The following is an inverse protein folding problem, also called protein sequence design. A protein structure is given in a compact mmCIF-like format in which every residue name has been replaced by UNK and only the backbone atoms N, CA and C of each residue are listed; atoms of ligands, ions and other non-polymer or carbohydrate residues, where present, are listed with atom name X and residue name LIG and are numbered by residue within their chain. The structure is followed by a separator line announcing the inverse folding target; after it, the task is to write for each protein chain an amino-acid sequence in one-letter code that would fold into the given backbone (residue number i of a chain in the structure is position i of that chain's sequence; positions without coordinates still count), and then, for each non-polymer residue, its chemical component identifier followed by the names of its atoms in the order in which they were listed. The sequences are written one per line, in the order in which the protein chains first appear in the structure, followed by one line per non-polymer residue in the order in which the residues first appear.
data_IF_876336449294
#
_entry.id   IF_876336449294
#
_cell.length_a   1.000
_cell.length_b   1.000
_cell.length_c   1.000
_cell.angle_alpha   90.00
_cell.angle_beta   90.00
_cell.angle_gamma   90.00
#
_symmetry.space_group_name_H-M   'P 1'
#
loop_
_entity.id
_entity.type
_entity.pdbx_description
1 polymer ?
#
# COMPACT_ATOMS: atom_id res chain seq x y z
N UNK A 1 12.32 11.45 36.47
CA UNK A 1 11.83 11.87 35.41
C UNK A 1 12.39 11.45 34.46
N UNK A 2 11.58 10.56 33.47
CA UNK A 2 12.07 9.86 32.47
C UNK A 2 12.30 10.72 31.35
N UNK A 3 13.55 11.31 30.60
CA UNK A 3 13.21 11.75 29.67
C UNK A 3 12.51 11.58 28.79
N UNK A 4 11.63 12.30 28.42
CA UNK A 4 10.49 11.68 27.31
C UNK A 4 11.28 11.65 25.72
N UNK A 5 11.41 10.71 25.34
CA UNK A 5 12.14 10.20 24.26
C UNK A 5 11.28 11.07 22.88
N UNK A 6 11.99 12.18 22.28
CA UNK A 6 11.30 12.86 21.63
C UNK A 6 10.71 12.01 20.49
N UNK A 7 9.54 12.06 20.11
CA UNK A 7 8.62 11.14 18.93
C UNK A 7 9.69 11.28 17.72
N UNK A 8 9.88 10.37 16.70
CA UNK A 8 10.31 10.34 15.50
C UNK A 8 9.76 11.26 14.40
N UNK A 9 10.79 11.67 13.82
CA UNK A 9 10.29 12.67 13.01
C UNK A 9 9.69 12.70 11.72
N UNK A 10 9.00 11.31 11.73
CA UNK A 10 8.42 10.55 10.45
C UNK A 10 7.96 9.44 11.22
N UNK A 11 7.53 8.52 10.72
CA UNK A 11 6.64 7.30 10.52
C UNK A 11 6.42 6.51 9.39
N UNK A 12 6.18 5.20 9.96
CA UNK A 12 5.62 3.62 8.77
C UNK A 12 4.59 3.59 9.30
N UNK A 13 4.02 3.16 8.11
CA UNK A 13 2.59 2.01 7.89
C UNK A 13 2.50 1.36 7.19
N UNK A 14 2.30 -0.11 7.35
CA UNK A 14 1.73 -0.49 6.36
C UNK A 14 0.58 -1.03 6.79
N UNK A 15 -0.59 -1.82 5.36
CA UNK A 15 -1.40 -2.00 5.38
C UNK A 15 -1.73 -3.12 4.05
N UNK A 16 -3.02 -4.29 4.79
CA UNK A 16 -3.26 -5.28 3.73
C UNK A 16 -4.45 -5.83 3.56
N UNK A 17 -4.74 -6.13 2.00
CA UNK A 17 -6.29 -5.90 2.06
C UNK A 17 -6.48 -7.36 1.21
N UNK A 18 -7.46 -7.67 0.82
CA UNK A 18 -7.16 -9.02 0.33
C UNK A 18 -9.21 -9.35 -0.25
N UNK A 19 -9.16 -8.74 -1.50
CA UNK A 19 -11.25 -9.55 -1.89
C UNK A 19 -11.11 -10.75 -3.13
N UNK A 20 -12.10 -11.15 -2.71
CA UNK A 20 -12.25 -12.12 -3.89
C UNK A 20 -13.28 -11.81 -5.10
N UNK A 21 -12.56 -12.60 -5.89
CA UNK A 21 -12.69 -12.29 -7.59
C UNK A 21 -14.28 -12.69 -8.16
N UNK A 22 -15.27 -11.75 -8.01
CA UNK A 22 -16.70 -12.61 -8.35
C UNK A 22 -16.93 -12.14 -10.05
N UNK A 23 -18.05 -12.90 -10.81
CA UNK A 23 -18.58 -12.56 -11.83
C UNK A 23 -19.35 -11.19 -12.19
N UNK A 24 -19.30 -10.52 -12.68
CA UNK A 24 -20.36 -9.00 -13.08
C UNK A 24 -19.77 -8.00 -12.30
N UNK A 25 -19.46 -7.87 -11.51
CA UNK A 25 -18.16 -7.02 -10.97
C UNK A 25 -17.29 -5.69 -11.73
N UNK A 26 -16.57 -4.82 -12.40
CA UNK A 26 -15.60 -3.98 -12.59
C UNK A 26 -14.39 -4.76 -11.73
N UNK A 27 -13.52 -4.84 -12.49
CA UNK A 27 -12.69 -5.26 -11.55
C UNK A 27 -12.11 -3.47 -11.86
N UNK A 28 -11.67 -2.40 -10.57
CA UNK A 28 -10.95 -1.45 -10.33
C UNK A 28 -9.63 -1.50 -9.15
N UNK A 29 -8.37 -1.33 -9.89
CA UNK A 29 -7.73 -1.04 -8.76
C UNK A 29 -6.60 0.04 -8.79
N UNK A 30 -6.19 0.91 -8.00
CA UNK A 30 -6.03 1.91 -8.02
C UNK A 30 -6.47 3.15 -8.54
N UNK A 31 -7.62 3.20 -8.50
CA UNK A 31 -8.76 3.97 -9.13
C UNK A 31 -8.79 3.71 -10.72
N UNK A 32 -8.43 2.55 -11.09
CA UNK A 32 -8.19 2.20 -13.12
C UNK A 32 -9.10 1.20 -12.80
N UNK A 33 -10.23 1.28 -14.01
CA UNK A 33 -11.18 0.21 -14.41
C UNK A 33 -10.17 -0.26 -15.38
N UNK A 34 -9.90 -2.01 -15.15
CA UNK A 34 -9.15 -3.17 -15.58
C UNK A 34 -10.26 -3.82 -16.93
N UNK A 35 -10.46 -4.03 -17.54
CA UNK A 35 -11.00 -5.09 -19.09
C UNK A 35 -10.58 -6.27 -18.33
N UNK A 36 -11.66 -6.99 -17.38
CA UNK A 36 -11.58 -8.61 -16.94
C UNK A 36 -13.03 -9.39 -16.61
N UNK A 37 -13.55 -9.99 -16.58
CA UNK A 37 -14.65 -10.90 -16.96
C UNK A 37 -15.32 -10.90 -15.26
N UNK A 38 -14.20 -10.60 -14.37
CA UNK A 38 -14.32 -10.32 -12.61
C UNK A 38 -14.13 -9.26 -12.48
N UNK A 39 -14.64 -9.08 -11.43
CA UNK A 39 -14.43 -7.66 -10.64
C UNK A 39 -14.02 -8.17 -8.81
N UNK A 40 -13.76 -7.17 -7.93
CA UNK A 40 -13.67 -7.53 -6.51
C UNK A 40 -15.03 -7.37 -6.02
N UNK A 41 -15.08 -8.31 -5.16
CA UNK A 41 -16.63 -8.08 -4.25
C UNK A 41 -16.35 -7.11 -3.20
N UNK A 42 -16.81 -6.38 -2.12
CA UNK A 42 -16.66 -5.49 -1.31
C UNK A 42 -17.54 -4.45 -1.20
N UNK A 43 -17.77 -3.95 -0.48
CA UNK A 43 -19.14 -2.84 0.00
C UNK A 43 -18.68 -1.37 -1.00
N UNK A 44 -17.40 -0.71 -0.46
CA UNK A 44 -17.48 0.02 -2.09
C UNK A 44 -17.35 -0.68 -3.57
N UNK A 45 -16.70 0.07 -4.45
CA UNK A 45 -15.80 -0.47 -5.38
C UNK A 45 -14.74 -1.83 -5.51
N UNK A 46 -14.32 -2.20 -4.52
CA UNK A 46 -13.46 -3.08 -3.52
C UNK A 46 -12.23 -2.85 -4.30
N UNK A 47 -11.72 -1.51 -4.40
CA UNK A 47 -10.02 -1.30 -5.02
C UNK A 47 -9.41 -1.52 -3.93
N UNK A 48 -8.67 -2.76 -3.97
CA UNK A 48 -8.08 -3.43 -2.97
C UNK A 48 -6.50 -2.85 -2.30
N UNK A 49 -5.69 -2.14 -3.30
CA UNK A 49 -4.34 -1.06 -3.81
C UNK A 49 -5.37 0.24 -2.79
N UNK A 50 -6.44 0.66 -2.97
CA UNK A 50 -6.52 2.06 -2.24
C UNK A 50 -6.61 1.57 -0.66
N UNK A 51 -7.47 0.85 -0.82
CA UNK A 51 -7.73 -0.04 0.99
C UNK A 51 -6.51 -0.07 1.16
N UNK A 52 -5.32 -1.05 0.88
CA UNK A 52 -4.21 -0.86 1.55
C UNK A 52 -3.58 0.38 1.65
N UNK A 53 -3.44 0.75 0.91
CA UNK A 53 -2.74 2.72 0.88
C UNK A 53 -3.27 3.22 2.12
N UNK A 54 -4.70 3.02 2.26
CA UNK A 54 -5.51 3.89 3.22
C UNK A 54 -5.42 3.02 4.71
N UNK A 55 -4.81 2.23 4.95
CA UNK A 55 -4.54 1.24 6.20
C UNK A 55 -3.02 1.80 6.71
N UNK A 56 -2.24 2.14 5.57
CA UNK A 56 -0.90 2.19 5.73
C UNK A 56 -0.34 3.84 6.02
N UNK A 57 -1.80 4.65 5.94
CA UNK A 57 -1.99 5.82 5.79
C UNK A 57 -2.07 6.09 7.94
N UNK A 58 -3.78 5.64 7.42
CA UNK A 58 -3.81 5.74 8.95
C UNK A 58 -2.78 5.15 10.07
N UNK A 59 -2.27 3.91 9.57
CA UNK A 59 -1.83 2.93 10.71
C UNK A 59 -0.48 3.91 11.19
N UNK A 60 0.24 4.72 10.29
CA UNK A 60 1.32 5.57 9.85
C UNK A 60 1.06 6.62 10.98
N UNK A 61 -0.25 7.48 11.13
CA UNK A 61 -0.50 8.22 11.89
C UNK A 61 -1.37 7.72 13.09
N UNK A 62 -0.96 6.94 12.99
CA UNK A 62 -1.94 6.06 14.62
C UNK A 62 -3.50 6.42 14.64
N UNK A 63 -4.08 6.60 13.65
CA UNK A 63 -5.47 6.79 13.44
C UNK A 63 -6.46 5.10 13.53
N UNK A 64 -6.00 4.23 13.51
CA UNK A 64 -6.86 3.37 13.24
C UNK A 64 -6.28 2.28 11.69
N UNK A 65 -8.02 2.12 11.39
CA UNK A 65 -8.06 1.55 10.09
C UNK A 65 -8.98 2.29 9.27
N UNK A 66 -9.11 1.21 7.94
CA UNK A 66 -9.91 2.23 7.28
C UNK A 66 -11.49 1.90 7.45
N UNK A 67 -11.60 0.82 8.08
CA UNK A 67 -12.86 0.08 8.79
C UNK A 67 -13.71 1.06 9.95
N UNK A 68 -12.89 1.96 11.02
CA UNK A 68 -12.83 2.65 11.98
C UNK A 68 -13.30 3.40 11.07
N UNK A 69 -12.62 4.44 9.98
CA UNK A 69 -12.88 5.87 9.54
C UNK A 69 -14.52 5.71 8.58
N UNK A 70 -14.67 4.29 7.56
CA UNK A 70 -15.40 4.22 6.82
C UNK A 70 -16.09 2.99 6.85
N UNK A 71 -16.67 2.66 7.90
CA UNK A 71 -17.83 1.52 8.24
C UNK A 71 -18.56 0.94 7.07
N UNK A 72 -18.21 -0.57 6.94
CA UNK A 72 -19.19 -0.71 6.10
C UNK A 72 -20.47 -1.36 6.24
N UNK A 73 -20.57 -1.17 7.42
CA UNK A 73 -22.09 -0.69 8.20
C UNK A 73 -22.89 0.46 7.88
N UNK A 74 -22.42 1.21 7.15
CA UNK A 74 -22.86 2.60 6.72
C UNK A 74 -23.17 3.04 5.69
N UNK A 75 -24.51 3.23 5.16
CA UNK A 75 -24.91 3.03 3.75
C UNK A 75 -24.41 4.30 3.11
N UNK A 76 -23.61 5.22 2.96
CA UNK A 76 -23.42 6.69 2.44
C UNK A 76 -22.15 5.82 1.78
N UNK A 77 -21.44 4.91 2.52
CA UNK A 77 -20.33 4.21 1.53
C UNK A 77 -20.36 3.21 0.73
N UNK A 78 -21.66 2.87 0.94
CA UNK A 78 -22.59 1.38 -0.31
C UNK A 78 -22.03 2.12 -1.51
N UNK A 79 -21.04 1.59 -2.15
CA UNK A 79 -20.40 1.59 -3.97
C UNK A 79 -19.54 2.61 -3.81
N UNK A 80 -19.09 3.75 -2.39
CA UNK A 80 -17.95 4.52 -2.62
C UNK A 80 -16.86 4.57 -3.68
N UNK A 81 -16.54 5.42 -4.26
CA UNK A 81 -15.23 5.55 -4.95
C UNK A 81 -14.10 5.16 -4.00
N UNK A 82 -13.27 4.31 -4.07
CA UNK A 82 -12.00 4.20 -3.20
C UNK A 82 -11.13 5.25 -3.32
N UNK A 83 -10.82 5.77 -3.95
CA UNK A 83 -9.94 6.82 -4.12
C UNK A 83 -10.56 7.83 -3.80
N UNK A 84 -11.86 8.46 -3.85
CA UNK A 84 -12.34 9.36 -3.09
C UNK A 84 -12.20 8.94 -1.50
N UNK A 85 -12.42 8.05 -0.97
CA UNK A 85 -12.09 7.44 0.19
C UNK A 85 -10.36 7.51 0.68
N UNK A 86 -9.60 6.97 -0.23
CA UNK A 86 -8.22 7.58 -0.15
C UNK A 86 -7.84 9.46 -0.05
N UNK A 87 -8.05 10.09 -1.10
CA UNK A 87 -8.05 11.69 -0.48
C UNK A 87 -8.55 12.12 0.51
N UNK A 88 -10.12 11.48 1.11
CA UNK A 88 -10.19 12.01 2.22
C UNK A 88 -9.64 11.55 3.69
N UNK A 89 -9.09 10.14 3.51
CA UNK A 89 -8.11 9.87 4.55
C UNK A 89 -6.60 10.78 4.20
N UNK A 90 -6.07 11.15 3.44
CA UNK A 90 -4.78 12.11 2.71
C UNK A 90 -5.56 13.49 3.74
N UNK A 91 -6.33 14.12 3.54
CA UNK A 91 -6.86 15.04 4.47
C UNK A 91 -6.76 14.74 5.52
N UNK A 92 -7.39 13.24 6.33
CA UNK A 92 -7.28 13.68 7.43
C UNK A 92 -5.80 13.18 8.03
N UNK A 93 -4.81 12.99 7.51
CA UNK A 93 -3.61 12.98 7.78
C UNK A 93 -3.22 13.76 7.72
N UNK A 94 -3.30 14.72 7.25
CA UNK A 94 -2.61 16.40 6.67
C UNK A 94 -3.19 17.10 7.96
N UNK A 95 -4.90 16.95 8.38
CA UNK A 95 -4.90 17.65 9.19
C UNK A 95 -4.34 17.41 10.72
N UNK A 96 -4.05 16.58 10.99
CA UNK A 96 -3.25 15.85 12.00
C UNK A 96 -1.76 16.13 11.98
N UNK A 97 -1.01 16.92 11.28
CA UNK A 97 0.05 17.48 10.98
C UNK A 97 1.29 16.69 10.56
N UNK A 98 0.65 15.25 9.72
CA UNK A 98 1.42 14.68 8.57
C UNK A 98 1.39 15.09 7.56
N UNK A 99 3.00 14.76 7.01
CA UNK A 99 2.70 14.76 5.09
C UNK A 99 2.91 13.71 4.81
N UNK A 100 2.48 12.89 3.44
CA UNK A 100 2.79 11.74 3.10
C UNK A 100 3.87 12.03 2.57
N UNK A 101 5.02 11.02 2.46
CA UNK A 101 6.09 11.66 2.00
C UNK A 101 6.31 10.92 0.64
N UNK A 102 5.78 9.59 0.34
CA UNK A 102 5.95 8.34 -0.01
C UNK A 102 4.88 7.15 -0.18
N UNK A 103 4.78 6.57 -1.29
CA UNK A 103 3.83 5.55 -1.27
C UNK A 103 4.60 4.81 -2.11
N UNK A 104 4.67 3.15 -1.39
CA UNK A 104 5.06 1.75 -2.29
C UNK A 104 4.41 0.48 -1.70
N UNK A 105 3.57 0.27 -3.06
CA UNK A 105 2.53 -1.02 -3.07
C UNK A 105 2.74 -2.41 -3.77
N UNK A 106 2.43 -3.12 -3.50
CA UNK A 106 2.13 -4.11 -4.44
C UNK A 106 1.19 -5.20 -4.47
N UNK A 107 0.69 -5.15 -5.39
CA UNK A 107 -0.30 -6.30 -6.28
C UNK A 107 -0.14 -7.70 -6.08
N UNK A 108 -0.64 -8.28 -5.98
CA UNK A 108 -0.39 -9.91 -5.82
C UNK A 108 -1.58 -10.11 -6.71
N UNK A 109 -1.59 -10.41 -7.60
CA UNK A 109 -2.56 -10.80 -9.21
C UNK A 109 -1.98 -12.21 -10.28
N UNK A 110 -3.05 -12.71 -10.52
CA UNK A 110 -2.47 -13.75 -11.17
C UNK A 110 -2.77 -13.51 -12.65
N UNK A 111 -3.82 -13.00 -12.78
CA UNK A 111 -4.40 -12.47 -14.04
C UNK A 111 -5.45 -10.99 -13.78
N UNK A 112 -5.67 -10.12 -14.67
CA UNK A 112 -5.11 -9.58 -16.05
C UNK A 112 -3.90 -9.17 -15.77
N UNK A 113 -2.84 -9.17 -16.59
CA UNK A 113 -1.42 -8.02 -16.83
C UNK A 113 -1.91 -6.73 -16.05
N UNK A 114 -1.15 -6.48 -15.14
CA UNK A 114 -0.90 -5.45 -14.71
C UNK A 114 -0.32 -4.46 -15.59
N UNK A 115 0.87 -4.26 -15.98
CA UNK A 115 1.78 -3.62 -16.65
C UNK A 115 1.10 -2.68 -17.37
N UNK A 116 0.50 -2.50 -18.07
CA UNK A 116 -0.19 -1.60 -18.73
C UNK A 116 -1.13 -0.60 -18.10
N UNK A 117 -1.26 -0.77 -16.83
CA UNK A 117 -2.54 -0.24 -16.20
C UNK A 117 -1.28 0.75 -15.13
N UNK A 118 -0.04 0.10 -14.81
CA UNK A 118 0.91 0.46 -13.61
C UNK A 118 0.52 2.78 -13.44
N UNK A 119 1.24 3.13 -14.72
CA UNK A 119 1.37 4.16 -14.91
C UNK A 119 0.22 5.03 -14.74
N UNK A 120 -0.98 4.89 -14.79
CA UNK A 120 -2.15 5.37 -14.90
C UNK A 120 -2.66 5.27 -12.93
N UNK A 121 -2.56 4.24 -12.49
CA UNK A 121 -2.49 3.69 -10.93
C UNK A 121 -1.70 4.50 -10.60
N UNK A 122 -0.58 5.21 -10.55
CA UNK A 122 0.51 5.64 -9.72
C UNK A 122 -0.12 7.11 -10.34
N UNK A 123 -0.59 7.63 -10.98
CA UNK A 123 -1.31 9.11 -11.55
C UNK A 123 -2.22 9.32 -11.03
N UNK A 124 -3.40 7.91 -10.46
CA UNK A 124 -4.90 8.37 -9.96
C UNK A 124 -4.12 8.66 -8.03
N UNK A 125 -3.64 7.27 -8.13
CA UNK A 125 -2.98 7.43 -6.46
C UNK A 125 -2.33 8.73 -5.91
N UNK A 126 -1.47 9.34 -6.70
CA UNK A 126 -1.06 10.82 -6.32
C UNK A 126 -1.48 11.47 -6.65
N UNK A 127 -2.57 12.06 -7.78
CA UNK A 127 -3.59 13.01 -7.40
C UNK A 127 -4.68 13.15 -6.37
N UNK A 128 -4.66 11.66 -5.84
CA UNK A 128 -5.57 11.18 -4.85
C UNK A 128 -4.92 11.94 -3.04
N UNK A 129 -3.42 11.46 -3.30
CA UNK A 129 -2.91 11.93 -2.09
C UNK A 129 -2.02 12.95 -1.98
N UNK A 130 -2.63 13.89 -3.01
CA UNK A 130 -2.13 15.73 -3.03
C UNK A 130 -0.39 14.99 -3.04
N UNK A 131 0.65 14.36 -3.85
CA UNK A 131 1.52 14.21 -3.69
C UNK A 131 2.26 13.95 -5.78
N UNK A 132 3.74 14.16 -5.86
CA UNK A 132 4.41 14.08 -7.08
C UNK A 132 3.92 12.44 -7.48
N UNK A 133 3.88 12.33 -8.80
CA UNK A 133 3.88 10.64 -9.33
C UNK A 133 4.64 9.67 -9.29
N UNK A 134 6.05 10.68 -9.02
CA UNK A 134 7.50 10.02 -8.25
C UNK A 134 7.91 9.51 -6.87
N UNK A 135 6.60 10.03 -6.26
CA UNK A 135 6.62 9.15 -4.81
C UNK A 135 5.79 8.16 -4.71
N UNK A 136 5.35 7.75 -5.93
CA UNK A 136 4.44 6.32 -5.33
C UNK A 136 4.51 5.53 -6.90
N UNK A 137 5.02 4.33 -6.03
CA UNK A 137 5.78 2.99 -6.36
C UNK A 137 4.39 2.08 -6.24
N UNK A 138 4.22 1.49 -7.54
CA UNK A 138 3.23 0.18 -7.62
C UNK A 138 3.69 -0.58 -8.67
N UNK A 139 4.09 -2.23 -7.63
CA UNK A 139 4.71 -3.02 -7.98
C UNK A 139 3.89 -4.09 -8.31
N UNK A 140 3.54 -5.24 -9.63
CA UNK A 140 2.73 -6.02 -9.71
C UNK A 140 3.25 -7.55 -9.36
N UNK A 141 2.97 -8.67 -9.10
CA UNK A 141 3.38 -9.61 -8.74
C UNK A 141 2.37 -11.03 -9.16
N UNK A 142 2.88 -12.10 -9.55
CA UNK A 142 1.92 -12.85 -9.57
C UNK A 142 2.41 -14.11 -8.53
N UNK A 143 1.01 -14.93 -8.19
CA UNK A 143 1.01 -15.45 -7.02
C UNK A 143 1.50 -17.13 -7.49
N UNK A 144 2.14 -17.24 -8.46
CA UNK A 144 3.14 -18.35 -9.29
C UNK A 144 1.97 -19.80 -9.41
N UNK A 145 0.43 -19.53 -9.23
CA UNK A 145 -0.45 -20.63 -9.53
C UNK A 145 -0.96 -21.10 -8.02
N UNK A 146 -0.22 -20.43 -7.29
CA UNK A 146 -0.51 -20.99 -5.99
C UNK A 146 -1.63 -20.21 -4.76
N UNK A 147 -2.27 -21.10 -4.00
CA UNK A 147 -3.19 -20.19 -3.38
C UNK A 147 -4.73 -19.86 -3.93
N UNK A 148 -5.33 -18.78 -3.04
CA UNK A 148 -6.54 -18.34 -3.84
C UNK A 148 -6.32 -17.25 -4.68
N UNK A 149 -5.28 -16.47 -4.70
CA UNK A 149 -4.64 -15.33 -5.63
C UNK A 149 -4.22 -16.01 -6.86
N UNK A 150 -3.53 -17.28 -7.20
CA UNK A 150 -2.98 -18.06 -7.98
C UNK A 150 -4.05 -19.06 -8.99
N UNK A 151 -4.83 -19.13 -8.40
CA UNK A 151 -6.06 -19.71 -8.43
C UNK A 151 -7.08 -18.65 -9.01
N UNK A 152 -7.08 -17.66 -8.76
CA UNK A 152 -7.76 -16.19 -9.69
C UNK A 152 -9.20 -16.44 -8.65
N UNK A 153 -8.81 -16.71 -7.31
CA UNK A 153 -10.26 -16.58 -6.48
C UNK A 153 -9.88 -15.38 -5.84
N UNK A 154 -9.28 -14.23 -5.56
CA UNK A 154 -8.94 -13.38 -5.53
C UNK A 154 -7.37 -12.75 -6.13
N UNK A 155 -7.57 -11.15 -5.18
CA UNK A 155 -6.16 -10.08 -5.80
C UNK A 155 -6.13 -9.77 -3.99
N UNK A 156 -4.99 -9.42 -3.62
CA UNK A 156 -4.56 -8.92 -2.97
C UNK A 156 -3.37 -7.86 -3.27
N UNK A 157 -3.40 -6.75 -1.99
CA UNK A 157 -2.64 -5.48 -1.80
C UNK A 157 -1.73 -5.29 -0.94
N UNK A 158 -0.62 -5.05 -0.88
CA UNK A 158 -0.11 -4.35 0.48
C UNK A 158 0.15 -2.94 -0.04
N UNK A 159 -0.07 -2.01 0.55
CA UNK A 159 0.65 -0.44 0.66
C UNK A 159 1.51 -0.32 2.08
N UNK A 160 2.61 0.41 1.47
CA UNK A 160 3.47 0.72 2.67
C UNK A 160 3.71 2.35 2.32
N UNK A 161 3.92 3.41 3.42
CA UNK A 161 4.65 4.09 3.23
C UNK A 161 5.45 4.76 4.04
N UNK A 162 6.82 4.21 3.06
CA UNK A 162 8.10 4.37 3.36
C UNK A 162 8.85 5.10 3.54
N UNK A 163 9.44 6.18 4.48
CA UNK A 163 11.02 7.07 3.79
C UNK A 163 12.12 6.30 3.89
N UNK A 164 12.70 6.66 2.58
CA UNK A 164 13.73 6.62 2.30
C UNK A 164 14.96 7.99 3.00
N UNK A 165 15.57 7.35 3.69
CA UNK A 165 16.99 7.72 4.06
C UNK A 165 18.09 7.47 3.00
N UNK A 166 18.55 8.52 3.39
CA UNK A 166 20.05 7.82 2.20
C UNK A 166 20.94 6.74 2.54
N UNK A 167 21.05 5.75 1.75
CA UNK A 167 22.26 5.02 1.99
C UNK A 167 23.30 4.83 1.76
N UNK A 168 23.98 3.84 2.21
CA UNK A 168 25.77 4.43 2.28
C UNK A 168 25.84 2.37 1.88
N UNK A 169 27.56 2.13 1.40
CA UNK A 169 27.93 1.30 0.62
C UNK A 169 28.00 -0.39 1.41
N UNK A 170 27.34 -0.30 3.30
CA UNK A 170 27.47 -1.22 3.75
C UNK A 170 26.61 -1.19 4.63
N UNK A 171 25.14 -0.77 3.36
CA UNK A 171 23.56 -0.99 3.11
C UNK A 171 23.55 -2.47 1.96
N UNK A 172 23.87 -3.55 2.59
CA UNK A 172 23.57 -4.75 1.72
C UNK A 172 23.10 -5.68 2.16
N UNK A 173 22.21 -6.33 1.42
CA UNK A 173 21.28 -7.59 1.52
C UNK A 173 22.18 -8.48 2.34
N UNK A 174 21.74 -8.96 3.26
CA UNK A 174 22.72 -10.26 4.09
C UNK A 174 21.96 -11.75 3.99
N UNK A 175 22.36 -12.44 2.91
CA UNK A 175 21.43 -13.61 2.38
C UNK A 175 22.40 -14.72 2.58
N UNK A 176 23.71 -14.57 2.74
CA UNK A 176 24.46 -16.65 2.36
C UNK A 176 25.18 -15.76 3.56
N UNK A 177 25.77 -17.54 4.26
CA UNK A 177 26.53 -17.39 5.36
C UNK A 177 27.60 -16.27 5.11
N UNK A 178 28.47 -16.25 4.10
CA UNK A 178 29.74 -15.46 4.28
C UNK A 178 29.04 -13.89 4.54
N UNK A 179 27.42 -13.71 4.09
CA UNK A 179 27.47 -12.11 4.28
C UNK A 179 27.42 -11.64 5.58
N UNK A 180 27.21 -12.83 6.86
CA UNK A 180 27.16 -12.49 7.81
C UNK A 180 28.70 -12.07 8.63
N UNK A 181 29.70 -12.77 8.20
CA UNK A 181 30.77 -12.39 8.38
C UNK A 181 31.61 -11.20 8.03
N UNK A 182 30.99 -10.81 6.60
CA UNK A 182 31.10 -9.40 6.66
C UNK A 182 30.83 -8.14 7.17
N UNK A 183 28.92 -8.58 7.43
CA UNK A 183 28.61 -8.07 7.90
C UNK A 183 28.85 -7.11 10.06
N UNK A 184 29.47 -8.91 10.17
CA UNK A 184 30.02 -8.43 11.54
C UNK A 184 31.63 -7.50 11.98
N UNK A 185 32.67 -7.92 10.44
CA UNK A 185 33.48 -7.22 10.18
C UNK A 185 33.47 -5.69 10.54
N UNK A 186 32.13 -5.17 9.08
CA UNK A 186 31.84 -3.96 9.35
C UNK A 186 31.38 -3.19 11.05
N UNK A 187 30.67 -4.06 11.65
CA UNK A 187 29.75 -3.63 12.70
C UNK A 187 31.17 -3.46 13.76
N UNK A 188 32.04 -4.09 13.74
CA UNK A 188 33.62 -3.80 14.39
C UNK A 188 34.23 -3.49 14.20
N UNK A 189 34.37 -2.07 12.93
CA UNK A 189 35.01 -1.27 12.62
C UNK A 189 34.25 0.21 12.97
N UNK A 190 32.81 0.52 13.48
CA UNK A 190 32.01 1.28 13.73
C UNK A 190 32.28 1.85 14.74
N UNK A 191 33.55 1.19 16.13
CA UNK A 191 33.37 1.37 17.02
C UNK A 191 34.80 3.22 17.38
#
# INVERSE_FOLDING_TARGET
MNPRIKPPLWRIGEGWDTHALVAGRKLILGGVEIAHTHGLLGHSDADALCHAITDALFGAAAMGDIGFHFPDTDPQYRGADSIALLAECARRVHAKGWLIGNVDSTLVVQAPKMAPHILAMRQRLAQALAIDVDQVSVKAKTAEKMGPVGHGEAIEALGLAPRLVPGALENFKVTYPADFDLAERLLRTRR
#
